data_IF_276196678691
#
_entry.id   IF_276196678691
#
_cell.length_a   1.000
_cell.length_b   1.000
_cell.length_c   1.000
_cell.angle_alpha   90.00
_cell.angle_beta   90.00
_cell.angle_gamma   90.00
#
_symmetry.space_group_name_H-M   'P 1'
#
loop_
_entity.id
_entity.type
_entity.pdbx_description
1 polymer ?
#
# COMPACT_ATOMS: atom_id res chain seq x y z
N UNK A 1 -0.82 -10.94 37.95
CA UNK A 1 0.18 -10.40 37.05
C UNK A 1 0.23 -8.99 37.35
N UNK A 2 0.99 -8.18 37.35
CA UNK A 2 1.51 -6.86 37.85
C UNK A 2 0.66 -5.62 37.14
N UNK A 3 0.36 -4.47 37.65
CA UNK A 3 -0.48 -3.76 36.25
C UNK A 3 0.69 -3.48 34.97
N UNK A 4 1.95 -2.72 35.67
CA UNK A 4 2.87 -2.30 34.80
C UNK A 4 3.21 -3.47 33.74
N UNK A 5 3.12 -4.85 33.88
CA UNK A 5 3.71 -5.51 32.94
C UNK A 5 2.61 -5.90 32.13
N UNK A 6 1.11 -5.34 32.47
CA UNK A 6 0.03 -5.32 31.63
C UNK A 6 0.05 -4.53 30.47
N UNK A 7 0.92 -3.59 30.95
CA UNK A 7 0.74 -1.70 30.12
C UNK A 7 2.05 -2.50 29.29
N UNK A 8 3.47 -2.67 29.89
CA UNK A 8 4.32 -3.38 28.82
C UNK A 8 4.04 -3.98 27.70
N UNK A 9 3.11 -5.22 27.70
CA UNK A 9 2.80 -5.88 27.06
C UNK A 9 1.37 -5.33 26.00
N UNK A 10 0.89 -4.48 26.10
CA UNK A 10 -0.46 -3.51 25.49
C UNK A 10 0.79 -2.68 24.57
N UNK A 11 1.97 -2.26 25.30
CA UNK A 11 2.76 -1.28 24.27
C UNK A 11 3.49 -2.14 23.39
N UNK A 12 3.87 -3.25 23.94
CA UNK A 12 4.90 -4.46 22.68
C UNK A 12 4.03 -4.12 21.52
N UNK A 13 3.09 -4.57 21.95
CA UNK A 13 1.58 -5.36 20.95
C UNK A 13 1.50 -4.60 19.86
N UNK A 14 1.29 -3.12 20.28
CA UNK A 14 0.76 -1.98 19.60
C UNK A 14 2.45 -1.40 18.38
N UNK A 15 3.62 -1.63 19.27
CA UNK A 15 4.59 -1.74 18.33
C UNK A 15 4.76 -2.50 16.95
N UNK A 16 4.93 -3.82 17.08
CA UNK A 16 4.72 -4.65 16.90
C UNK A 16 3.73 -4.50 15.47
N UNK A 17 1.95 -4.07 15.68
CA UNK A 17 1.54 -3.83 14.89
C UNK A 17 1.46 -2.89 14.06
N UNK A 18 2.48 -1.65 14.36
CA UNK A 18 3.03 -0.49 13.86
C UNK A 18 4.14 -0.96 12.69
N UNK A 19 4.75 -1.72 12.70
CA UNK A 19 5.72 -2.47 12.09
C UNK A 19 5.43 -3.00 11.00
N UNK A 20 4.38 -4.00 11.60
CA UNK A 20 3.70 -4.85 10.58
C UNK A 20 2.81 -4.47 9.23
N UNK A 21 2.18 -3.05 10.05
CA UNK A 21 1.42 -1.94 8.70
C UNK A 21 2.14 -0.95 7.63
N UNK A 22 3.93 -0.95 8.60
CA UNK A 22 4.64 -0.07 8.00
C UNK A 22 5.30 -1.60 6.82
N UNK A 23 5.55 -2.49 7.19
CA UNK A 23 5.94 -3.89 6.46
C UNK A 23 4.60 -3.71 5.09
N UNK A 24 3.56 -3.64 5.53
CA UNK A 24 2.46 -4.42 4.85
C UNK A 24 2.07 -3.51 3.76
N UNK A 25 2.48 -1.80 3.71
CA UNK A 25 2.57 -0.79 2.84
C UNK A 25 3.79 -0.71 2.27
N UNK A 26 4.54 -1.22 2.64
CA UNK A 26 6.34 -1.28 1.46
C UNK A 26 5.84 -2.21 0.35
N UNK A 27 5.09 -3.56 0.66
CA UNK A 27 4.94 -4.81 0.19
C UNK A 27 3.80 -4.15 -0.85
N UNK A 28 2.95 -3.46 -0.65
CA UNK A 28 1.63 -2.83 -1.37
C UNK A 28 2.13 -2.25 -2.20
N UNK A 29 3.09 -1.03 -1.76
CA UNK A 29 3.85 -0.45 -3.19
C UNK A 29 4.72 -0.87 -4.21
N UNK A 30 5.49 -1.75 -3.49
CA UNK A 30 6.27 -2.91 -4.28
C UNK A 30 5.56 -3.40 -5.46
N UNK A 31 4.61 -3.78 -4.85
CA UNK A 31 3.14 -4.63 -5.97
C UNK A 31 3.01 -3.64 -7.11
N UNK A 32 2.60 -2.32 -6.52
CA UNK A 32 2.17 -1.57 -7.31
C UNK A 32 2.98 -1.19 -8.45
N UNK A 33 3.99 -1.03 -7.82
CA UNK A 33 5.35 -0.34 -8.71
C UNK A 33 5.78 -1.62 -9.80
N UNK A 34 5.32 -2.65 -9.80
CA UNK A 34 5.93 -3.91 -10.38
C UNK A 34 4.78 -4.33 -11.47
N UNK A 35 3.35 -3.60 -11.48
CA UNK A 35 2.24 -3.60 -11.80
C UNK A 35 1.77 -5.03 -11.35
N UNK A 36 1.78 -5.66 -10.31
CA UNK A 36 1.24 -6.92 -9.64
C UNK A 36 0.36 -6.76 -8.64
N UNK A 37 -1.00 -6.79 -9.15
CA UNK A 37 -1.96 -7.19 -8.02
C UNK A 37 -1.74 -7.58 -6.83
N UNK A 38 -1.96 -7.44 -5.71
CA UNK A 38 -1.08 -7.22 -4.18
C UNK A 38 -2.14 -8.44 -3.91
N UNK A 39 -3.58 -8.61 -4.29
CA UNK A 39 -4.38 -9.47 -3.84
C UNK A 39 -4.65 -10.85 -4.51
N UNK A 40 -4.17 -10.86 -5.49
CA UNK A 40 -4.25 -12.14 -6.31
C UNK A 40 -3.14 -12.64 -7.37
N UNK A 41 -2.12 -11.80 -7.08
CA UNK A 41 -0.80 -11.86 -8.16
C UNK A 41 -1.11 -11.72 -9.52
N UNK A 42 -2.49 -11.28 -10.01
CA UNK A 42 -2.38 -10.70 -11.35
C UNK A 42 -1.86 -10.17 -11.60
N UNK A 43 -1.45 -9.39 -12.95
CA UNK A 43 -0.92 -8.38 -13.63
C UNK A 43 -1.95 -7.17 -13.71
N UNK A 44 -1.54 -5.86 -13.39
CA UNK A 44 -2.09 -4.65 -13.54
C UNK A 44 -2.48 -4.04 -14.55
N UNK A 45 -3.66 -3.39 -15.34
CA UNK A 45 -3.51 -2.82 -16.25
C UNK A 45 -3.20 -1.31 -15.55
N UNK A 46 -2.61 -0.35 -16.29
CA UNK A 46 -2.05 0.93 -15.66
C UNK A 46 -2.74 2.04 -17.23
N UNK A 47 -2.95 2.52 -16.53
CA UNK A 47 -3.18 3.97 -17.54
C UNK A 47 -2.91 5.25 -17.17
N UNK A 48 -1.64 5.47 -17.56
CA UNK A 48 -0.82 6.62 -17.03
C UNK A 48 -1.82 7.90 -17.50
N UNK A 49 -2.12 8.79 -16.84
CA UNK A 49 -2.04 10.22 -17.34
C UNK A 49 -1.36 11.14 -17.37
N UNK A 50 -0.45 12.01 -18.09
CA UNK A 50 0.82 12.86 -17.82
C UNK A 50 0.24 14.20 -16.82
N UNK A 51 -0.71 14.06 -16.51
CA UNK A 51 -1.31 15.19 -15.83
C UNK A 51 -2.74 14.95 -14.57
N UNK A 52 -2.79 13.36 -14.19
CA UNK A 52 -3.86 12.95 -14.04
C UNK A 52 -3.40 11.74 -13.45
N UNK A 53 -2.09 11.17 -12.62
CA UNK A 53 -1.90 10.31 -12.17
C UNK A 53 -2.02 8.41 -12.75
N UNK A 54 -1.91 7.94 -12.19
CA UNK A 54 -1.51 6.53 -12.74
C UNK A 54 -2.91 5.61 -12.09
N UNK A 55 -3.93 5.59 -12.86
CA UNK A 55 -4.84 4.37 -12.75
C UNK A 55 -4.57 2.70 -12.75
N UNK A 56 -4.26 1.82 -11.93
CA UNK A 56 -4.10 0.75 -11.52
C UNK A 56 -5.14 0.08 -11.13
N UNK A 57 -5.47 -1.40 -12.35
CA UNK A 57 -6.91 -2.25 -12.32
C UNK A 57 -6.26 -3.44 -12.77
N UNK A 58 -6.81 -4.66 -11.66
CA UNK A 58 -6.38 -5.92 -11.75
C UNK A 58 -7.02 -6.66 -13.04
N UNK A 59 -6.34 -7.41 -13.65
CA UNK A 59 -6.81 -8.02 -14.93
C UNK A 59 -7.46 -9.18 -14.72
N UNK A 60 -7.25 -9.82 -13.58
CA UNK A 60 -7.78 -11.47 -12.97
C UNK A 60 -9.01 -10.91 -13.28
N UNK A 61 -9.47 -12.03 -13.53
CA UNK A 61 -11.22 -12.36 -13.76
C UNK A 61 -12.03 -11.85 -12.71
N UNK A 62 -11.76 -12.59 -11.68
CA UNK A 62 -12.78 -12.20 -10.81
C UNK A 62 -12.31 -11.03 -9.63
N UNK A 63 -11.27 -10.81 -9.67
CA UNK A 63 -10.56 -9.81 -9.11
C UNK A 63 -10.57 -8.21 -9.71
N UNK A 64 -11.54 -7.51 -8.44
CA UNK A 64 -12.18 -5.92 -8.40
C UNK A 64 -10.96 -4.82 -8.06
N UNK A 65 -9.64 -5.75 -7.86
CA UNK A 65 -8.47 -4.27 -7.37
C UNK A 65 -8.95 -3.10 -8.36
N UNK A 66 -8.38 -2.11 -7.91
CA UNK A 66 -8.14 -0.81 -8.05
C UNK A 66 -7.89 -0.02 -7.34
N UNK A 67 -6.46 0.92 -7.79
CA UNK A 67 -5.68 1.67 -7.10
C UNK A 67 -5.61 2.67 -7.94
N UNK A 68 -4.95 3.90 -7.23
CA UNK A 68 -5.15 5.12 -8.22
C UNK A 68 -3.59 5.68 -7.42
N UNK A 69 -3.18 6.13 -7.97
CA UNK A 69 -1.85 6.58 -7.69
C UNK A 69 -1.92 8.29 -8.39
N UNK A 70 -1.30 9.34 -7.16
CA UNK A 70 -1.98 10.84 -7.65
C UNK A 70 -0.22 11.18 -8.37
N UNK A 71 -0.52 11.96 -9.68
CA UNK A 71 0.75 11.97 -10.12
C UNK A 71 1.77 13.19 -9.03
N UNK A 72 2.71 12.33 -9.07
CA UNK A 72 4.11 12.94 -8.66
C UNK A 72 4.38 14.53 -9.23
N UNK A 73 3.23 15.83 -9.31
CA UNK A 73 3.70 16.80 -9.63
C UNK A 73 4.53 17.93 -8.56
N UNK A 74 5.98 17.27 -8.96
CA UNK A 74 6.96 18.66 -8.36
C UNK A 74 6.63 19.93 -8.98
N UNK A 75 5.97 20.52 -7.87
CA UNK A 75 5.70 22.12 -8.16
C UNK A 75 6.74 22.62 -8.33
N UNK A 76 6.77 23.23 -10.01
CA UNK A 76 7.68 23.93 -10.46
C UNK A 76 7.63 24.73 -9.89
N UNK A 77 7.84 25.27 -8.69
CA UNK A 77 7.94 26.76 -7.96
C UNK A 77 8.99 27.25 -9.41
N UNK A 78 8.22 28.34 -10.12
CA UNK A 78 8.63 29.13 -11.18
C UNK A 78 9.35 30.81 -10.80
#
# INVERSE_FOLDING_TARGET
MKPIQKAIKKAKMSIRKKEQIEHDQEQFEMCIDEKVCPKCADLLHVKSGHLKGDDYRCCGPKCIFTHYREPNIIAAEG
#
